data_IF_402900515912
#
_entry.id   IF_402900515912
#
_cell.length_a   1.000
_cell.length_b   1.000
_cell.length_c   1.000
_cell.angle_alpha   90.00
_cell.angle_beta   90.00
_cell.angle_gamma   90.00
#
_symmetry.space_group_name_H-M   'P 1'
#
loop_
_entity.id
_entity.type
_entity.pdbx_description
1 polymer ?
#
# COMPACT_ATOMS: atom_id res chain seq x y z
N UNK A 1 28.12 9.37 -13.36
CA UNK A 1 27.24 8.67 -13.28
C UNK A 1 26.27 8.55 -14.16
N UNK A 2 26.01 7.10 -14.41
CA UNK A 2 24.83 7.01 -15.54
C UNK A 2 23.91 7.44 -15.35
N UNK A 3 22.97 8.06 -15.71
CA UNK A 3 21.21 8.32 -15.41
C UNK A 3 21.09 6.84 -15.58
N UNK A 4 19.91 7.13 -13.98
CA UNK A 4 18.82 6.12 -13.37
C UNK A 4 17.79 5.90 -14.51
N UNK A 5 18.03 4.44 -15.07
CA UNK A 5 17.17 4.02 -16.11
C UNK A 5 16.13 4.09 -15.42
N UNK A 6 15.11 5.54 -15.69
CA UNK A 6 14.03 5.70 -15.13
C UNK A 6 12.95 4.40 -15.40
N UNK A 7 12.68 4.08 -16.65
CA UNK A 7 11.71 2.84 -17.23
C UNK A 7 11.79 2.04 -16.23
N UNK A 8 13.13 1.47 -15.38
CA UNK A 8 13.49 0.34 -14.90
C UNK A 8 12.89 0.72 -13.33
N UNK A 9 13.10 2.28 -13.24
CA UNK A 9 12.66 2.50 -11.73
C UNK A 9 10.90 3.05 -11.97
N UNK A 10 10.82 2.90 -13.31
CA UNK A 10 8.58 3.18 -13.08
C UNK A 10 8.20 1.83 -13.09
N UNK A 11 8.87 0.89 -13.73
CA UNK A 11 8.67 -0.53 -13.40
C UNK A 11 8.38 -0.98 -12.14
N UNK A 12 9.41 -0.62 -11.32
CA UNK A 12 9.44 -1.07 -10.42
C UNK A 12 8.68 -0.78 -8.95
N UNK A 13 8.28 0.77 -9.58
CA UNK A 13 7.22 1.55 -8.46
C UNK A 13 5.61 1.04 -9.32
N UNK A 14 5.68 0.55 -10.38
CA UNK A 14 4.74 -0.40 -10.38
C UNK A 14 4.51 -1.52 -9.88
N UNK A 15 5.08 -1.85 -9.80
CA UNK A 15 5.04 -3.68 -9.38
C UNK A 15 5.06 -3.45 -7.60
N UNK A 16 5.58 -2.52 -7.20
CA UNK A 16 5.43 -1.79 -5.59
C UNK A 16 3.76 -1.32 -5.24
N UNK A 17 3.30 -0.55 -6.30
CA UNK A 17 1.94 -0.33 -6.07
C UNK A 17 0.77 -1.32 -5.97
N UNK A 18 1.07 -2.20 -7.20
CA UNK A 18 0.05 -3.46 -6.97
C UNK A 18 0.38 -4.42 -5.92
N UNK A 19 1.77 -4.65 -5.21
CA UNK A 19 1.94 -5.17 -4.27
C UNK A 19 1.01 -4.46 -3.49
N UNK A 20 0.96 -3.73 -3.16
CA UNK A 20 0.26 -2.71 -1.86
C UNK A 20 -0.72 -2.65 -1.90
N UNK A 21 -1.35 -2.68 -3.36
CA UNK A 21 -3.04 -2.99 -3.49
C UNK A 21 -3.31 -4.18 -2.72
N UNK A 22 -2.72 -5.32 -3.22
CA UNK A 22 -2.80 -6.72 -2.46
C UNK A 22 -2.79 -7.00 -1.05
N UNK A 23 -1.66 -5.91 -0.45
CA UNK A 23 -2.11 -6.04 1.25
C UNK A 23 -3.17 -4.84 1.52
N UNK A 24 -3.58 -4.02 0.89
CA UNK A 24 -5.02 -3.50 1.33
C UNK A 24 -6.10 -4.79 1.61
N UNK A 25 -6.15 -5.48 0.18
CA UNK A 25 -7.46 -6.34 0.25
C UNK A 25 -7.38 -7.36 1.35
N UNK A 26 -6.23 -7.62 1.71
CA UNK A 26 -6.20 -8.58 2.57
C UNK A 26 -6.23 -8.26 3.77
N UNK A 27 -5.72 -6.34 4.15
CA UNK A 27 -5.88 -6.31 5.69
C UNK A 27 -7.58 -5.36 5.43
N UNK A 28 -8.35 -5.27 4.98
CA UNK A 28 -9.83 -5.11 4.62
C UNK A 28 -10.58 -6.37 5.19
N UNK A 29 -10.02 -7.24 4.53
CA UNK A 29 -10.72 -9.06 5.06
C UNK A 29 -10.30 -9.13 6.33
N UNK A 30 -9.46 -8.54 6.52
CA UNK A 30 -9.00 -9.25 8.29
C UNK A 30 -10.04 -7.85 8.90
N UNK A 31 -10.45 -7.12 8.72
CA UNK A 31 -11.55 -5.97 9.54
C UNK A 31 -12.91 -6.39 9.41
N UNK A 32 -13.17 -7.93 8.29
CA UNK A 32 -14.59 -7.75 8.37
C UNK A 32 -14.45 -9.57 8.95
N UNK A 33 -13.85 -9.75 9.27
CA UNK A 33 -13.92 -11.19 10.23
C UNK A 33 -14.11 -11.50 11.74
N UNK A 34 -14.80 -10.16 12.02
CA UNK A 34 -15.58 -10.25 13.27
C UNK A 34 -14.67 -10.23 14.78
N UNK A 35 -13.57 -9.06 14.38
CA UNK A 35 -12.98 -8.52 15.90
C UNK A 35 -14.01 -8.15 16.56
N UNK A 36 -14.54 -8.92 17.68
CA UNK A 36 -15.69 -8.44 19.13
C UNK A 36 -14.83 -7.51 19.74
N UNK A 37 -15.43 -6.52 20.62
CA UNK A 37 -15.69 -5.18 21.13
C UNK A 37 -14.04 -5.51 22.67
N UNK A 38 -13.91 -6.72 22.66
CA UNK A 38 -12.67 -6.80 23.21
C UNK A 38 -11.05 -6.63 22.48
N UNK A 39 -11.26 -5.72 21.63
CA UNK A 39 -9.89 -5.87 20.49
C UNK A 39 -9.81 -4.63 19.97
N UNK A 40 -10.85 -3.48 20.40
CA UNK A 40 -10.58 -2.32 20.53
C UNK A 40 -9.20 -1.94 19.83
N UNK A 41 -8.31 -2.15 20.22
CA UNK A 41 -6.99 -1.45 19.82
C UNK A 41 -6.16 -2.18 18.74
N UNK A 42 -6.77 -3.95 18.49
CA UNK A 42 -6.46 -4.19 17.33
C UNK A 42 -6.98 -3.75 15.80
N UNK A 43 -8.57 -3.33 15.78
CA UNK A 43 -9.48 -2.99 14.86
C UNK A 43 -8.82 -1.63 14.70
N UNK A 44 -8.33 -0.90 16.02
CA UNK A 44 -7.82 0.51 15.50
C UNK A 44 -6.12 0.55 14.44
N UNK A 45 -5.41 -0.63 15.28
CA UNK A 45 -4.00 -0.59 14.31
C UNK A 45 -4.52 -1.20 12.81
N UNK A 46 -5.57 -2.18 12.28
CA UNK A 46 -6.05 -2.33 11.26
C UNK A 46 -6.28 -1.50 10.60
N UNK A 47 -7.23 -0.46 11.19
CA UNK A 47 -7.39 0.90 10.93
C UNK A 47 -6.46 1.73 10.02
N UNK A 48 -5.61 1.76 11.09
CA UNK A 48 -4.10 2.43 10.66
C UNK A 48 -3.52 1.94 9.66
N UNK A 49 -3.41 0.40 9.48
CA UNK A 49 -2.57 0.17 8.47
C UNK A 49 -3.27 -0.39 6.99
N UNK A 50 -4.14 -0.02 7.00
CA UNK A 50 -5.46 0.36 5.92
C UNK A 50 -5.07 1.55 5.32
N UNK A 51 -5.23 2.84 6.48
CA UNK A 51 -4.77 4.28 5.77
C UNK A 51 -3.65 4.45 5.10
N UNK A 52 -2.22 3.86 5.71
CA UNK A 52 -0.84 3.59 5.84
C UNK A 52 -0.97 3.20 3.91
N UNK A 53 -1.18 1.97 3.93
CA UNK A 53 -1.16 1.66 2.73
C UNK A 53 -1.61 2.12 1.51
N UNK A 54 -3.09 2.62 2.21
CA UNK A 54 -3.72 3.72 0.77
C UNK A 54 -2.91 5.19 0.57
N UNK A 55 -1.76 5.62 1.49
CA UNK A 55 -1.08 6.60 1.40
C UNK A 55 -0.21 6.04 0.49
N UNK A 56 0.69 4.66 1.15
CA UNK A 56 2.02 4.57 0.37
C UNK A 56 1.78 4.07 -0.96
N UNK A 57 0.32 3.41 -1.56
CA UNK A 57 0.19 2.99 -2.79
C UNK A 57 -0.43 4.49 -3.62
N UNK A 58 -0.61 5.72 -3.04
CA UNK A 58 -0.73 6.81 -3.95
C UNK A 58 0.28 7.76 -4.26
N UNK A 59 1.79 7.19 -3.15
CA UNK A 59 2.72 7.89 -3.24
C UNK A 59 3.41 6.89 -4.10
N UNK A 60 3.43 5.53 -4.20
CA UNK A 60 4.05 4.73 -5.64
C UNK A 60 3.52 5.05 -6.99
N UNK A 61 1.91 5.25 -6.92
CA UNK A 61 1.82 5.69 -8.47
C UNK A 61 2.04 6.79 -8.99
N UNK A 62 2.31 8.05 -7.66
CA UNK A 62 2.57 9.42 -7.86
C UNK A 62 4.17 9.57 -8.48
N UNK A 63 4.66 8.46 -7.99
CA UNK A 63 6.22 8.55 -8.16
C UNK A 63 6.66 7.60 -9.73
N UNK A 64 5.65 6.81 -9.72
CA UNK A 64 5.52 6.11 -11.14
C UNK A 64 5.60 7.25 -12.42
N UNK A 65 4.12 8.05 -11.92
CA UNK A 65 3.89 8.70 -13.48
C UNK A 65 5.07 10.23 -13.10
N UNK A 66 5.77 9.90 -12.18
CA UNK A 66 7.03 11.22 -12.42
C UNK A 66 8.13 10.45 -13.25
N UNK A 67 8.26 9.39 -13.12
CA UNK A 67 9.78 8.57 -13.46
C UNK A 67 9.31 8.39 -15.37
N UNK A 68 7.97 7.81 -15.48
CA UNK A 68 7.40 7.50 -16.87
C UNK A 68 6.57 8.38 -17.20
#
# INVERSE_FOLDING_TARGET
MGNPDLSAIAAELAVMAEGTSRYQERVAELRTRGLDERHDDVVSAIHEAERALHTAQRALMRAHRIAG
#
